data_IF_109372252590
#
_entry.id   IF_109372252590
#
_cell.length_a   1.000
_cell.length_b   1.000
_cell.length_c   1.000
_cell.angle_alpha   90.00
_cell.angle_beta   90.00
_cell.angle_gamma   90.00
#
_symmetry.space_group_name_H-M   'P 1'
#
loop_
_entity.id
_entity.type
_entity.pdbx_description
1 polymer ?
#
# COMPACT_ATOMS: atom_id res chain seq x y z
N UNK A 1 -4.15 -8.40 -25.02
CA UNK A 1 -3.75 -8.78 -23.30
C UNK A 1 -5.03 -9.25 -22.35
N UNK A 2 -5.14 -9.74 -21.10
CA UNK A 2 -6.04 -9.61 -20.16
C UNK A 2 -5.67 -8.61 -19.41
N UNK A 3 -7.23 -8.59 -18.69
CA UNK A 3 -7.60 -7.10 -18.18
C UNK A 3 -6.16 -7.23 -16.51
N UNK A 4 -6.23 -8.38 -16.48
CA UNK A 4 -5.13 -8.49 -14.90
C UNK A 4 -3.79 -8.38 -15.91
N UNK A 5 -3.22 -9.29 -16.38
CA UNK A 5 -2.53 -8.76 -17.15
C UNK A 5 -1.86 -7.49 -17.38
N UNK A 6 -2.75 -6.38 -17.81
CA UNK A 6 -2.52 -5.53 -18.10
C UNK A 6 -2.76 -4.35 -17.07
N UNK A 7 -3.55 -5.30 -16.22
CA UNK A 7 -3.28 -4.29 -14.62
C UNK A 7 -1.81 -4.03 -14.07
N UNK A 8 -1.62 -5.87 -14.30
CA UNK A 8 -0.05 -6.56 -13.30
C UNK A 8 1.08 -5.06 -13.93
N UNK A 9 1.42 -5.51 -15.38
CA UNK A 9 1.99 -4.07 -16.37
C UNK A 9 1.98 -2.23 -15.88
N UNK A 10 1.03 -1.96 -15.47
CA UNK A 10 0.71 -0.96 -14.47
C UNK A 10 1.69 -0.96 -13.33
N UNK A 11 1.27 -2.31 -12.26
CA UNK A 11 1.88 -2.22 -10.98
C UNK A 11 2.99 -2.66 -10.88
N UNK A 12 3.69 -3.51 -12.15
CA UNK A 12 5.38 -3.58 -12.38
C UNK A 12 5.95 -2.49 -12.58
N UNK A 13 5.53 -1.29 -13.73
CA UNK A 13 6.08 -0.06 -13.98
C UNK A 13 5.93 0.74 -12.81
N UNK A 14 5.01 0.94 -11.87
CA UNK A 14 4.41 1.51 -10.92
C UNK A 14 5.96 1.25 -9.83
N UNK A 15 6.02 -0.18 -9.95
CA UNK A 15 7.30 -0.34 -8.66
C UNK A 15 8.48 0.18 -9.05
N UNK A 16 8.49 0.34 -10.03
CA UNK A 16 10.04 0.11 -11.18
C UNK A 16 9.94 1.95 -11.06
N UNK A 17 9.41 2.75 -10.76
CA UNK A 17 9.37 4.28 -11.06
C UNK A 17 10.77 5.17 -10.15
N UNK A 18 11.19 5.74 -10.94
CA UNK A 18 11.66 6.79 -10.38
C UNK A 18 11.41 8.27 -9.40
N UNK A 19 10.54 7.91 -8.54
CA UNK A 19 9.96 8.94 -7.42
C UNK A 19 10.44 9.53 -6.56
N UNK A 20 10.65 11.20 -6.31
CA UNK A 20 11.50 11.78 -5.22
C UNK A 20 10.28 12.44 -4.35
N UNK A 21 8.77 12.03 -4.40
CA UNK A 21 7.57 12.76 -4.11
C UNK A 21 7.37 12.11 -2.55
N UNK A 22 6.49 12.10 -1.85
CA UNK A 22 6.20 11.72 -0.53
C UNK A 22 5.72 10.21 -0.58
N UNK A 23 6.12 9.04 0.25
CA UNK A 23 5.77 7.79 0.26
C UNK A 23 4.42 7.72 -0.16
N UNK A 24 3.75 8.74 0.77
CA UNK A 24 2.26 9.00 1.65
C UNK A 24 1.31 9.10 0.22
N UNK A 25 2.07 9.49 -1.23
CA UNK A 25 1.14 9.33 -2.49
C UNK A 25 1.89 9.12 -3.68
N UNK A 26 2.80 7.95 -2.99
CA UNK A 26 3.50 7.02 -4.30
C UNK A 26 2.22 6.46 -5.20
N UNK A 27 2.60 6.68 -6.54
CA UNK A 27 1.48 6.30 -7.95
C UNK A 27 1.22 5.00 -7.65
N UNK A 28 1.93 4.15 -6.26
CA UNK A 28 1.19 2.58 -6.83
C UNK A 28 -0.21 2.99 -5.70
N UNK A 29 0.08 3.55 -4.96
CA UNK A 29 -1.17 3.65 -4.17
C UNK A 29 -2.28 4.48 -5.24
N UNK A 30 -2.11 5.40 -5.86
CA UNK A 30 -3.00 5.23 -6.90
C UNK A 30 -3.46 4.46 -7.60
N UNK A 31 -2.88 3.76 -8.00
CA UNK A 31 -3.26 2.21 -9.13
C UNK A 31 -3.91 1.07 -8.10
N UNK A 32 -3.49 1.00 -7.14
CA UNK A 32 -4.23 -0.38 -6.31
C UNK A 32 -5.66 0.44 -6.03
N UNK A 33 -5.86 1.99 -5.66
CA UNK A 33 -7.31 2.64 -5.06
C UNK A 33 -7.80 2.08 -6.42
N UNK A 34 -7.47 2.36 -7.75
CA UNK A 34 -7.86 2.45 -8.91
C UNK A 34 -8.28 0.74 -9.55
N UNK A 35 -8.16 -0.17 -8.83
CA UNK A 35 -7.98 -1.21 -9.35
C UNK A 35 -9.17 -1.60 -8.64
N UNK A 36 -8.76 -1.67 -7.29
CA UNK A 36 -10.10 -2.04 -6.61
C UNK A 36 -11.36 -1.23 -6.56
N UNK A 37 -11.33 0.00 -6.94
CA UNK A 37 -12.81 0.15 -7.64
C UNK A 37 -13.40 -0.38 -8.92
N UNK A 38 -12.63 -0.49 -10.04
CA UNK A 38 -12.65 -1.51 -11.01
C UNK A 38 -13.48 -2.91 -10.66
N UNK A 39 -12.43 -3.13 -9.38
CA UNK A 39 -13.49 -4.74 -9.24
C UNK A 39 -14.31 -4.65 -8.38
N UNK A 40 -15.15 -3.77 -8.86
CA UNK A 40 -16.73 -3.84 -8.17
C UNK A 40 -17.30 -3.85 -9.88
N UNK A 41 -16.85 -3.67 -10.69
CA UNK A 41 -17.97 -4.46 -11.95
C UNK A 41 -16.40 -5.24 -12.67
N UNK A 42 -16.04 -6.51 -12.12
CA UNK A 42 -15.71 -7.28 -12.87
C UNK A 42 -15.86 -7.49 -14.67
N UNK A 43 -17.26 -7.47 -14.58
CA UNK A 43 -17.52 -8.21 -15.57
C UNK A 43 -17.48 -7.28 -17.01
N UNK A 44 -17.72 -5.53 -16.33
CA UNK A 44 -17.83 -4.34 -17.27
C UNK A 44 -16.85 -3.38 -16.73
N UNK A 45 -15.93 -3.70 -16.63
CA UNK A 45 -14.56 -2.68 -15.88
C UNK A 45 -14.58 -1.09 -16.65
N UNK A 46 -14.54 -0.81 -16.18
CA UNK A 46 -14.53 0.80 -16.29
C UNK A 46 -13.26 1.32 -16.87
N UNK A 47 -13.56 1.85 -18.41
CA UNK A 47 -12.21 2.18 -19.07
C UNK A 47 -11.52 3.59 -18.63
N UNK A 48 -12.29 4.57 -18.52
CA UNK A 48 -12.34 5.78 -17.83
C UNK A 48 -11.10 5.81 -16.77
N UNK A 49 -11.33 4.87 -15.35
CA UNK A 49 -10.59 4.09 -14.50
C UNK A 49 -9.20 3.61 -15.22
N UNK A 50 -9.24 2.86 -16.22
CA UNK A 50 -8.28 1.87 -16.77
C UNK A 50 -7.09 3.39 -17.31
N UNK A 51 -7.72 3.95 -18.36
CA UNK A 51 -6.58 4.82 -18.75
C UNK A 51 -6.09 5.61 -17.64
N UNK A 52 -6.92 5.81 -16.84
CA UNK A 52 -6.48 6.77 -16.05
C UNK A 52 -5.14 6.47 -14.90
N UNK A 53 -5.05 4.60 -14.76
CA UNK A 53 -4.32 3.96 -14.46
C UNK A 53 -2.73 4.04 -15.41
N UNK A 54 -3.07 4.20 -16.87
CA UNK A 54 -2.11 4.12 -17.74
C UNK A 54 -1.39 5.51 -17.57
N UNK A 55 -2.23 6.37 -17.99
CA UNK A 55 -1.45 8.30 -17.44
C UNK A 55 -0.76 8.23 -16.04
N UNK A 56 -0.90 7.40 -14.98
CA UNK A 56 -0.20 7.81 -13.58
C UNK A 56 1.15 7.21 -13.90
N UNK A 57 1.20 5.85 -14.22
CA UNK A 57 2.70 5.22 -15.07
C UNK A 57 3.42 6.27 -15.89
N UNK A 58 2.57 6.18 -16.58
CA UNK A 58 3.56 7.03 -18.01
C UNK A 58 3.59 8.75 -17.80
N UNK A 59 3.53 9.32 -16.46
CA UNK A 59 3.78 10.48 -15.98
C UNK A 59 5.44 10.84 -15.11
N UNK A 60 5.96 9.01 -14.95
CA UNK A 60 6.87 9.07 -14.07
C UNK A 60 8.11 8.16 -15.47
N UNK A 61 9.70 8.59 -15.13
CA UNK A 61 10.92 7.51 -15.23
C UNK A 61 10.93 6.43 -14.56
N UNK A 62 11.34 5.18 -15.57
CA UNK A 62 11.71 3.84 -14.89
C UNK A 62 13.18 4.16 -14.54
N UNK A 63 13.51 3.41 -13.58
CA UNK A 63 14.73 2.82 -13.00
C UNK A 63 14.50 1.72 -14.14
N UNK A 64 16.43 1.79 -14.13
CA UNK A 64 17.30 0.63 -15.49
C UNK A 64 18.00 -0.58 -14.65
N UNK A 65 18.43 -0.11 -13.62
CA UNK A 65 19.70 -0.39 -12.82
C UNK A 65 19.19 -1.70 -12.03
N UNK A 66 17.64 -2.28 -12.03
CA UNK A 66 17.73 -3.04 -10.67
C UNK A 66 17.75 -4.36 -10.94
N UNK A 67 18.31 -4.98 -12.27
CA UNK A 67 19.07 -5.98 -12.63
C UNK A 67 21.01 -5.70 -12.68
N UNK A 68 20.81 -4.87 -12.54
CA UNK A 68 22.75 -4.45 -12.50
C UNK A 68 22.71 -4.72 -11.27
N UNK A 69 21.71 -4.67 -10.06
CA UNK A 69 22.11 -4.95 -8.38
C UNK A 69 22.40 -5.84 -8.52
N UNK A 70 21.41 -7.04 -8.80
CA UNK A 70 21.07 -8.23 -8.86
C UNK A 70 22.53 -9.00 -8.82
N UNK A 71 22.91 -8.59 -10.70
CA UNK A 71 24.10 -9.29 -11.25
C UNK A 71 25.27 -8.89 -10.12
N UNK A 72 25.53 -7.70 -10.01
CA UNK A 72 26.70 -7.49 -9.02
C UNK A 72 26.78 -7.96 -7.51
N UNK A 73 26.11 -8.27 -6.84
CA UNK A 73 25.60 -9.52 -5.34
C UNK A 73 25.78 -10.64 -6.16
N UNK A 74 25.53 -11.32 -7.05
CA UNK A 74 25.78 -12.54 -7.66
C UNK A 74 27.05 -12.76 -8.12
N UNK A 75 27.82 -12.03 -8.57
CA UNK A 75 29.20 -12.08 -8.89
C UNK A 75 30.21 -12.25 -7.89
N UNK A 76 29.32 -11.16 -6.64
CA UNK A 76 30.46 -11.58 -5.43
C UNK A 76 30.28 -12.41 -4.67
N UNK A 77 29.68 -13.55 -4.84
CA UNK A 77 29.35 -15.33 -4.45
C UNK A 77 27.72 -15.31 -3.65
N UNK A 78 27.54 -16.32 -3.81
CA UNK A 78 26.24 -16.35 -2.79
C UNK A 78 26.54 -17.21 -2.25
N UNK A 79 27.71 -18.21 -1.74
CA UNK A 79 27.95 -18.61 -1.02
C UNK A 79 27.70 -18.50 0.81
N UNK A 80 27.80 -16.97 0.91
CA UNK A 80 27.77 -16.85 2.43
C UNK A 80 26.45 -17.09 2.72
N UNK A 81 26.08 -17.45 4.21
CA UNK A 81 25.23 -17.11 5.39
C UNK A 81 24.69 -15.64 4.89
N UNK A 82 23.62 -15.53 4.91
CA UNK A 82 22.82 -14.04 4.93
C UNK A 82 21.59 -14.53 6.27
N UNK A 83 21.67 -13.67 6.86
CA UNK A 83 20.20 -13.38 8.09
C UNK A 83 19.33 -12.06 7.56
N UNK A 84 18.61 -12.35 7.72
CA UNK A 84 17.19 -11.30 7.58
C UNK A 84 17.85 -10.36 8.91
N UNK A 85 18.55 -10.26 10.16
CA UNK A 85 19.05 -9.40 11.01
C UNK A 85 19.96 -8.38 10.30
N UNK A 86 20.68 -8.67 9.28
CA UNK A 86 21.62 -8.06 8.86
C UNK A 86 21.08 -7.18 7.38
N UNK A 87 19.97 -6.94 7.41
CA UNK A 87 18.99 -6.49 6.22
C UNK A 87 18.16 -5.04 7.22
N UNK A 88 17.87 -5.78 8.51
CA UNK A 88 17.14 -5.11 9.55
C UNK A 88 17.69 -3.86 10.42
N UNK A 89 18.91 -4.38 10.32
CA UNK A 89 20.57 -3.64 11.02
C UNK A 89 20.83 -2.55 9.80
N UNK A 90 21.01 -3.10 8.65
CA UNK A 90 21.27 -2.18 7.50
C UNK A 90 20.24 -1.31 7.02
N UNK A 91 19.02 -1.16 7.30
CA UNK A 91 17.71 -0.15 7.70
C UNK A 91 18.00 -0.16 8.80
N UNK A 92 18.18 0.04 10.08
CA UNK A 92 18.07 1.05 11.14
C UNK A 92 19.50 1.92 10.95
N UNK A 93 20.83 1.83 10.24
CA UNK A 93 21.80 2.02 10.04
C UNK A 93 21.68 3.04 8.87
N UNK A 94 20.87 3.21 8.32
CA UNK A 94 20.19 3.89 7.34
C UNK A 94 21.24 3.84 5.74
N UNK A 95 22.11 2.98 6.02
CA UNK A 95 23.09 2.57 4.69
C UNK A 95 22.51 2.57 3.58
N UNK A 96 22.33 3.46 2.43
CA UNK A 96 21.45 2.60 1.08
C UNK A 96 22.25 1.68 0.07
N UNK A 97 23.53 1.68 0.40
CA UNK A 97 24.47 0.79 -0.17
C UNK A 97 24.48 -0.57 0.31
N UNK A 98 24.42 -0.60 1.44
CA UNK A 98 24.55 -2.31 2.42
C UNK A 98 22.52 -2.23 2.68
N UNK A 99 21.83 -1.85 2.61
CA UNK A 99 20.36 -2.30 2.49
C UNK A 99 20.15 -3.06 1.07
N UNK A 100 20.55 -2.24 -0.06
CA UNK A 100 20.27 -2.81 -1.51
C UNK A 100 20.94 -3.90 -1.55
N UNK A 101 22.10 -4.22 -1.03
CA UNK A 101 23.43 -5.26 -1.03
C UNK A 101 22.69 -6.47 -0.03
N UNK A 102 22.10 -6.34 0.93
CA UNK A 102 21.73 -7.33 1.95
C UNK A 102 20.25 -8.02 1.59
N UNK A 103 19.31 -7.16 0.78
CA UNK A 103 17.85 -7.01 0.23
C UNK A 103 18.27 -8.24 -0.67
N UNK A 104 19.14 -7.60 -1.47
CA UNK A 104 19.35 -8.50 -3.15
C UNK A 104 20.51 -9.67 -2.97
N UNK A 105 20.88 -10.03 -1.76
CA UNK A 105 21.83 -11.34 -1.49
C UNK A 105 20.19 -12.09 -1.02
N UNK A 106 19.49 -11.94 0.20
CA UNK A 106 18.67 -12.47 0.17
C UNK A 106 17.40 -12.73 -0.85
N UNK A 107 17.15 -11.63 -1.69
CA UNK A 107 16.52 -12.03 -2.80
C UNK A 107 17.12 -13.40 -3.67
N UNK A 108 18.33 -13.38 -3.87
CA UNK A 108 19.18 -14.70 -4.80
C UNK A 108 18.97 -15.90 -4.04
N UNK A 109 19.00 -15.76 -3.04
CA UNK A 109 18.70 -17.24 -1.85
C UNK A 109 17.46 -17.76 -1.21
N UNK A 110 16.31 -16.82 -1.61
CA UNK A 110 15.34 -17.02 -1.35
C UNK A 110 14.32 -17.58 -2.39
N UNK A 111 14.04 -19.20 -2.24
CA UNK A 111 13.16 -19.74 -3.07
C UNK A 111 11.70 -18.95 -3.94
N UNK A 112 11.19 -18.02 -2.72
CA UNK A 112 10.20 -16.91 -3.65
C UNK A 112 10.32 -15.75 -3.23
N UNK A 113 11.39 -15.06 -2.90
CA UNK A 113 11.58 -13.92 -2.33
C UNK A 113 10.75 -12.92 -1.71
N UNK A 114 9.54 -13.62 -1.34
CA UNK A 114 8.55 -13.06 -0.34
C UNK A 114 8.64 -12.75 0.79
N UNK A 115 9.52 -13.25 1.54
CA UNK A 115 10.12 -12.92 3.07
C UNK A 115 11.41 -12.27 2.99
N UNK A 116 11.70 -11.38 2.32
CA UNK A 116 12.60 -10.25 1.96
C UNK A 116 11.80 -9.14 2.14
N UNK A 117 10.20 -8.87 1.06
CA UNK A 117 9.15 -7.99 0.90
C UNK A 117 8.51 -7.74 2.30
N UNK A 118 8.46 -8.95 3.09
CA UNK A 118 7.24 -8.83 4.52
C UNK A 118 8.77 -8.16 5.42
N UNK A 119 9.80 -8.84 5.51
CA UNK A 119 10.83 -8.39 6.93
C UNK A 119 10.51 -7.00 6.28
N UNK A 120 10.84 -5.99 4.85
CA UNK A 120 11.10 -4.71 5.01
C UNK A 120 9.77 -3.91 5.26
N UNK A 121 8.40 -4.51 4.88
CA UNK A 121 7.32 -4.20 5.52
C UNK A 121 7.44 -3.96 6.86
N UNK A 122 7.94 -5.33 7.86
CA UNK A 122 7.44 -4.68 9.14
C UNK A 122 8.66 -3.64 9.32
N UNK A 123 9.81 -3.73 8.97
CA UNK A 123 11.17 -2.51 9.27
C UNK A 123 10.13 -1.06 8.76
N UNK A 124 9.22 -0.66 7.82
CA UNK A 124 9.01 0.06 7.20
C UNK A 124 8.07 0.47 8.15
N UNK A 125 7.23 -0.19 8.80
CA UNK A 125 5.70 -0.04 9.88
C UNK A 125 6.21 1.17 11.01
N UNK A 126 7.61 0.78 11.30
CA UNK A 126 8.53 1.58 12.04
C UNK A 126 7.74 3.18 12.06
N UNK A 127 8.11 3.72 10.69
CA UNK A 127 7.34 5.36 10.17
C UNK A 127 6.16 5.09 9.54
N UNK A 128 5.00 4.36 10.21
CA UNK A 128 3.99 4.40 9.66
C UNK A 128 3.67 5.76 9.58
N UNK A 129 3.12 6.68 9.70
CA UNK A 129 2.80 8.00 8.87
C UNK A 129 3.28 8.11 7.48
N UNK A 130 4.56 8.05 7.56
CA UNK A 130 5.45 7.80 6.14
C UNK A 130 5.21 6.86 5.45
N UNK A 131 5.29 5.18 5.74
CA UNK A 131 5.38 4.63 5.49
C UNK A 131 4.31 3.46 4.75
N UNK A 132 3.34 3.79 6.19
CA UNK A 132 2.72 2.65 6.16
C UNK A 132 1.44 2.02 5.38
N UNK A 133 1.23 3.46 4.76
CA UNK A 133 -0.23 3.48 3.12
C UNK A 133 0.40 2.34 2.64
N UNK A 134 1.80 3.52 2.16
CA UNK A 134 2.87 3.32 1.27
C UNK A 134 3.13 0.95 0.79
N UNK A 135 3.44 1.11 2.20
CA UNK A 135 4.12 -0.40 2.24
C UNK A 135 2.76 -0.95 1.98
N UNK A 136 1.60 -1.05 2.76
CA UNK A 136 0.11 -1.79 2.18
C UNK A 136 -0.29 -2.38 0.51
N UNK A 137 -0.16 -0.51 0.22
CA UNK A 137 -0.41 -1.11 -1.58
C UNK A 137 0.67 -1.53 -2.17
N UNK A 138 1.71 -1.00 -1.75
CA UNK A 138 3.33 -2.04 -2.84
C UNK A 138 2.94 -3.64 -2.55
N UNK A 139 2.41 -3.69 -1.43
CA UNK A 139 2.68 -5.52 -1.07
C UNK A 139 1.39 -5.80 -1.81
N UNK A 140 -0.01 -5.15 -1.87
CA UNK A 140 -1.26 -5.58 -2.70
C UNK A 140 -0.82 -5.27 -4.02
N UNK A 141 -0.12 -4.71 -4.52
CA UNK A 141 0.71 -5.03 -6.32
C UNK A 141 1.01 -5.78 -6.33
N UNK A 142 2.17 -6.24 -5.35
CA UNK A 142 3.18 -7.66 -6.09
C UNK A 142 2.57 -8.55 -5.98
N UNK A 143 1.29 -8.95 -5.25
CA UNK A 143 0.77 -10.41 -4.72
C UNK A 143 -0.20 -10.14 -6.16
N UNK A 144 -0.18 -9.41 -6.72
CA UNK A 144 -1.72 -8.87 -7.63
C UNK A 144 -0.59 -9.98 -9.00
N UNK A 145 -1.59 -10.91 -9.48
CA UNK A 145 -1.13 -11.72 -10.25
C UNK A 145 0.12 -12.22 -10.43
N UNK A 146 0.82 -12.31 -9.09
CA UNK A 146 2.78 -12.27 -8.94
C UNK A 146 3.15 -13.48 -9.72
N UNK A 147 4.08 -13.50 -10.18
CA UNK A 147 5.55 -13.79 -11.33
C UNK A 147 6.40 -13.98 -9.75
N UNK A 148 6.43 -14.96 -9.41
CA UNK A 148 7.20 -15.13 -7.69
C UNK A 148 8.65 -14.96 -8.01
N UNK A 149 8.95 -14.98 -8.98
CA UNK A 149 10.50 -15.09 -9.58
C UNK A 149 10.97 -13.17 -9.64
N UNK A 150 9.76 -12.77 -9.98
CA UNK A 150 10.15 -10.50 -10.18
C UNK A 150 9.42 -10.05 -9.29
N UNK A 151 9.84 -10.42 -7.60
CA UNK A 151 9.57 -9.70 -6.88
C UNK A 151 10.13 -8.70 -6.19
N UNK A 152 11.57 -8.59 -6.76
CA UNK A 152 13.13 -7.86 -6.45
C UNK A 152 12.65 -6.03 -6.74
N UNK A 153 11.91 -6.07 -7.97
CA UNK A 153 11.39 -4.55 -8.38
C UNK A 153 10.63 -3.67 -7.06
N UNK A 154 9.88 -5.08 -6.70
CA UNK A 154 8.42 -4.73 -5.53
C UNK A 154 9.53 -3.90 -4.01
N UNK A 155 10.64 -5.56 -4.04
CA UNK A 155 11.37 -5.01 -2.85
C UNK A 155 12.58 -4.13 -2.64
N UNK A 156 13.09 -3.47 -4.15
CA UNK A 156 13.90 -2.31 -4.26
C UNK A 156 13.15 -0.97 -4.19
N UNK A 157 11.67 -0.90 -4.84
CA UNK A 157 10.94 0.03 -4.39
C UNK A 157 10.92 0.36 -3.64
N UNK A 158 10.33 -0.25 -2.07
CA UNK A 158 10.37 -0.18 -0.82
C UNK A 158 11.72 0.29 -0.31
N UNK A 159 12.55 -0.11 -0.45
CA UNK A 159 14.10 0.25 -0.04
C UNK A 159 14.64 1.79 -0.43
N UNK A 160 13.62 2.10 -1.86
CA UNK A 160 14.47 3.76 -2.11
C UNK A 160 13.34 4.71 -1.15
N UNK A 161 12.30 3.93 -0.66
CA UNK A 161 11.24 4.96 -0.35
C UNK A 161 11.96 4.71 1.49
N UNK A 162 12.29 3.66 1.81
CA UNK A 162 12.70 3.30 3.29
C UNK A 162 13.78 4.74 3.28
N UNK A 163 14.78 4.56 2.45
CA UNK A 163 16.30 5.54 2.52
C UNK A 163 15.87 7.07 2.69
N UNK A 164 14.79 7.47 2.34
CA UNK A 164 14.41 8.75 1.86
C UNK A 164 14.61 9.91 3.35
N UNK A 165 14.45 9.10 4.58
CA UNK A 165 14.55 9.19 6.11
C UNK A 165 15.14 8.34 7.20
N UNK A 166 15.92 8.65 8.11
CA UNK A 166 16.04 7.43 8.99
C UNK A 166 14.78 6.97 9.47
N UNK A 167 14.93 5.76 10.11
CA UNK A 167 14.14 4.85 10.02
C UNK A 167 13.97 5.61 11.97
N UNK A 168 13.08 5.27 13.10
CA UNK A 168 12.78 5.74 14.43
C UNK A 168 13.27 4.17 14.87
N UNK A 169 13.41 3.43 16.08
CA UNK A 169 14.00 2.73 16.68
C UNK A 169 12.58 1.95 16.63
N UNK A 170 12.52 0.24 16.73
CA UNK A 170 11.67 -0.63 16.61
C UNK A 170 11.12 -0.37 17.86
N UNK A 171 9.62 -0.41 17.83
CA UNK A 171 8.52 0.03 19.04
C UNK A 171 8.74 -0.74 19.62
N UNK A 172 8.12 -0.59 21.13
CA UNK A 172 7.58 -1.72 22.09
C UNK A 172 6.14 -2.20 21.64
N UNK A 173 5.50 -3.30 21.81
CA UNK A 173 3.85 -3.77 21.95
C UNK A 173 3.40 -2.87 22.59
N UNK A 174 2.50 -2.34 22.40
CA UNK A 174 1.37 -1.87 23.04
C UNK A 174 -0.08 -2.66 22.95
N UNK A 175 -0.32 -3.41 24.53
CA UNK A 175 -1.89 -4.26 24.28
C UNK A 175 -2.83 -3.40 23.99
N UNK A 176 -3.42 -3.32 22.77
CA UNK A 176 -4.74 -2.76 22.19
C UNK A 176 -6.17 -3.75 21.96
N UNK A 177 -7.00 -3.56 22.47
CA UNK A 177 -8.39 -4.16 21.79
C UNK A 177 -8.85 -4.00 20.15
N UNK A 178 -7.94 -3.79 19.31
CA UNK A 178 -7.92 -3.47 17.91
C UNK A 178 -9.67 -3.41 17.46
N UNK A 179 -10.07 -2.52 16.84
CA UNK A 179 -11.76 -2.79 16.38
C UNK A 179 -11.63 -2.05 14.94
N UNK A 180 -11.73 -2.10 14.14
CA UNK A 180 -11.61 -1.11 12.68
C UNK A 180 -13.36 -0.37 12.78
N UNK A 181 -12.56 0.89 12.83
CA UNK A 181 -13.42 1.74 13.11
C UNK A 181 -13.28 3.24 11.60
N UNK A 182 -14.14 4.06 11.80
CA UNK A 182 -13.53 5.13 10.33
C UNK A 182 -13.81 6.77 11.40
N UNK A 183 -12.81 7.04 11.36
CA UNK A 183 -11.91 8.78 11.78
C UNK A 183 -13.07 9.52 11.32
N UNK A 184 -13.40 10.64 12.37
CA UNK A 184 -14.23 11.93 11.96
C UNK A 184 -13.43 12.86 10.88
N UNK A 185 -11.77 12.65 10.83
CA UNK A 185 -10.96 13.17 10.71
C UNK A 185 -10.64 12.51 9.40
N UNK A 186 -10.51 13.89 8.32
CA UNK A 186 -10.14 13.29 6.73
C UNK A 186 -8.81 12.93 6.35
N UNK A 187 -7.72 13.25 7.20
CA UNK A 187 -6.29 13.17 6.92
C UNK A 187 -5.53 11.82 7.76
N UNK A 188 -7.11 10.93 8.74
CA UNK A 188 -6.79 9.89 9.22
C UNK A 188 -7.23 8.55 8.74
N UNK A 189 -8.34 8.61 7.71
CA UNK A 189 -8.94 7.64 7.35
C UNK A 189 -8.30 6.83 6.15
N UNK A 190 -7.41 7.38 5.18
CA UNK A 190 -6.43 6.48 4.72
C UNK A 190 -5.44 5.55 5.76
N UNK A 191 -4.82 6.50 6.38
CA UNK A 191 -3.94 5.52 7.14
C UNK A 191 -4.48 4.54 8.06
N UNK A 192 -5.67 4.91 8.32
CA UNK A 192 -6.43 3.75 9.34
C UNK A 192 -7.15 2.19 8.69
N UNK A 193 -7.66 3.02 7.23
CA UNK A 193 -7.68 1.50 6.17
C UNK A 193 -6.46 0.68 5.73
N UNK A 194 -5.51 1.34 5.41
CA UNK A 194 -4.39 0.59 5.42
C UNK A 194 -3.59 -0.16 6.86
N UNK A 195 -3.57 0.39 8.00
CA UNK A 195 -3.61 0.11 9.36
C UNK A 195 -4.44 -1.17 9.45
N UNK A 196 -6.02 -1.47 9.36
CA UNK A 196 -6.45 -2.58 9.41
C UNK A 196 -6.60 -3.34 8.30
N UNK A 197 -5.71 -3.15 7.16
CA UNK A 197 -5.95 -4.44 6.41
C UNK A 197 -4.22 -5.01 6.52
N UNK A 198 -3.57 -4.29 7.38
CA UNK A 198 -2.47 -4.89 7.46
C UNK A 198 -2.70 -5.74 9.19
N UNK A 199 -3.72 -4.85 9.88
CA UNK A 199 -4.05 -5.88 11.17
C UNK A 199 -4.17 -7.28 10.85
N UNK A 200 -5.67 -6.98 10.21
CA UNK A 200 -5.81 -8.23 9.67
C UNK A 200 -5.52 -9.24 8.38
N UNK A 201 -4.07 -8.70 7.94
CA UNK A 201 -3.94 -9.63 6.78
C UNK A 201 -3.08 -10.84 7.36
N UNK A 202 -3.04 -12.06 6.26
CA UNK A 202 -2.18 -12.88 6.56
C UNK A 202 -0.74 -13.12 5.64
N UNK A 203 0.01 -12.71 7.35
CA UNK A 203 1.55 -12.49 6.43
C UNK A 203 2.26 -13.47 7.41
N UNK A 204 3.41 -13.48 7.08
CA UNK A 204 4.39 -14.26 8.16
C UNK A 204 5.12 -13.73 9.42
N UNK A 205 5.08 -12.42 9.05
CA UNK A 205 5.53 -11.52 9.70
C UNK A 205 4.42 -10.79 10.69
N UNK A 206 3.62 -11.67 10.70
CA UNK A 206 2.49 -10.86 11.37
C UNK A 206 2.45 -10.44 12.41
N UNK A 207 3.30 -10.45 13.73
CA UNK A 207 3.88 -10.78 14.86
C UNK A 207 4.60 -9.32 15.48
N UNK A 208 5.57 -8.88 14.23
CA UNK A 208 5.92 -7.38 14.26
C UNK A 208 4.99 -6.70 13.69
N UNK A 209 4.38 -6.73 12.71
CA UNK A 209 3.74 -5.83 11.91
C UNK A 209 2.81 -5.25 13.03
N UNK A 210 2.13 -6.34 13.83
CA UNK A 210 0.83 -5.58 14.98
C UNK A 210 1.73 -5.10 16.03
N UNK A 211 2.99 -5.55 16.46
CA UNK A 211 3.55 -4.67 17.32
C UNK A 211 3.89 -3.05 16.62
N UNK A 212 4.34 -2.58 15.59
CA UNK A 212 4.21 -1.45 15.23
C UNK A 212 2.93 -0.73 14.94
N UNK A 213 2.03 -1.67 14.54
CA UNK A 213 0.71 -0.80 14.49
C UNK A 213 0.32 -0.79 15.50
N UNK A 214 0.16 -1.78 16.33
CA UNK A 214 -0.31 -1.64 18.05
C UNK A 214 0.31 0.15 18.81
N UNK A 215 1.43 0.15 18.41
CA UNK A 215 1.94 1.26 18.82
C UNK A 215 1.51 2.22 18.05
N UNK A 216 1.72 2.48 16.45
CA UNK A 216 1.27 3.71 16.32
C UNK A 216 -0.50 3.84 16.17
N UNK A 217 -1.19 2.87 16.43
CA UNK A 217 -2.61 3.16 16.82
C UNK A 217 -3.10 3.87 18.13
N UNK A 218 -2.18 3.40 19.10
CA UNK A 218 -1.91 3.93 20.60
C UNK A 218 -1.84 5.48 20.62
N UNK A 219 -1.51 6.27 19.68
CA UNK A 219 -0.99 7.22 19.38
C UNK A 219 -1.50 8.06 18.63
N UNK A 220 -2.44 7.47 17.93
CA UNK A 220 -3.14 8.04 16.81
C UNK A 220 -4.31 9.06 17.34
N UNK A 221 -4.97 8.85 18.03
CA UNK A 221 -6.04 10.10 18.86
C UNK A 221 -6.50 9.44 17.58
N UNK A 222 -7.51 8.41 17.65
CA UNK A 222 -8.78 8.48 16.52
C UNK A 222 -10.00 9.44 17.08
N UNK A 223 -10.52 9.84 16.41
CA UNK A 223 -11.40 10.79 17.12
C UNK A 223 -12.98 10.27 15.83
N UNK A 224 -13.94 9.48 16.78
CA UNK A 224 -14.85 8.92 16.58
C UNK A 224 -16.08 10.28 15.90
N UNK A 225 -16.86 9.95 14.83
CA UNK A 225 -17.30 10.61 13.90
C UNK A 225 -19.09 10.34 14.74
N UNK A 226 -20.04 10.89 15.05
CA UNK A 226 -21.22 10.32 15.18
C UNK A 226 -22.40 11.27 14.46
N UNK A 227 -23.11 10.26 14.17
CA UNK A 227 -24.70 11.07 13.48
C UNK A 227 -24.56 11.72 11.98
N UNK A 228 -25.36 12.01 11.56
CA UNK A 228 -25.59 12.40 10.07
C UNK A 228 -26.79 11.89 9.38
N UNK A 229 -26.91 11.62 7.88
CA UNK A 229 -27.91 11.07 6.85
C UNK A 229 -26.65 10.27 5.92
N UNK A 230 -27.64 9.02 5.70
CA UNK A 230 -26.57 8.31 4.68
C UNK A 230 -26.94 8.90 3.15
N UNK A 231 -26.02 9.03 2.64
CA UNK A 231 -26.00 9.44 1.20
C UNK A 231 -26.89 8.41 0.48
N UNK A 232 -27.60 8.93 -0.37
CA UNK A 232 -28.05 8.34 -1.51
C UNK A 232 -27.67 7.38 -1.96
N UNK A 233 -27.74 5.80 -1.94
CA UNK A 233 -27.18 4.85 -2.82
C UNK A 233 -26.14 4.46 -2.32
N UNK A 234 -25.89 4.70 -1.21
CA UNK A 234 -24.94 4.08 -0.24
C UNK A 234 -25.71 2.84 0.45
N UNK A 235 -26.88 2.79 0.95
CA UNK A 235 -27.53 1.44 1.33
C UNK A 235 -27.88 0.38 0.03
N UNK A 236 -27.87 0.98 -0.53
CA UNK A 236 -28.48 0.03 -1.73
C UNK A 236 -26.51 -0.92 -2.32
N UNK A 237 -25.71 -0.08 -2.49
CA UNK A 237 -24.32 -0.04 -3.11
C UNK A 237 -23.89 -1.37 -1.44
N UNK A 238 -24.46 -1.07 -0.18
CA UNK A 238 -23.96 -2.26 0.83
C UNK A 238 -24.88 -3.31 0.55
N UNK A 239 -25.93 -3.57 0.00
CA UNK A 239 -26.76 -4.29 0.07
C UNK A 239 -26.65 -5.57 -1.36
N UNK A 240 -26.11 -4.44 -2.20
CA UNK A 240 -26.34 -5.36 -3.72
C UNK A 240 -24.79 -5.39 -4.62
N UNK A 241 -23.80 -4.31 -4.09
CA UNK A 241 -22.43 -3.75 -4.37
C UNK A 241 -23.16 -3.21 -5.96
N UNK A 242 -22.74 -3.08 -6.85
CA UNK A 242 -22.60 -2.62 -7.93
C UNK A 242 -21.35 -0.85 -8.22
N UNK A 243 -22.44 0.10 -9.32
CA UNK A 243 -20.88 0.85 -10.04
C UNK A 243 -20.94 1.95 -8.59
N UNK A 244 -21.72 2.09 -7.93
CA UNK A 244 -21.30 3.37 -6.50
C UNK A 244 -20.06 4.18 -6.59
N UNK A 245 -18.82 3.09 -6.27
CA UNK A 245 -17.50 3.76 -6.28
C UNK A 245 -17.04 4.24 -7.50
N UNK A 246 -17.28 3.11 -8.72
CA UNK A 246 -16.97 3.36 -10.07
C UNK A 246 -17.30 4.58 -10.22
N UNK A 247 -18.96 4.71 -10.62
CA UNK A 247 -19.13 6.43 -10.84
C UNK A 247 -18.78 7.47 -10.22
N UNK A 248 -18.29 7.78 -9.23
CA UNK A 248 -17.77 8.45 -8.07
C UNK A 248 -16.79 8.95 -8.45
N UNK A 249 -15.68 7.97 -8.40
CA UNK A 249 -14.23 7.92 -9.27
C UNK A 249 -13.67 8.38 -10.67
N UNK A 250 -14.76 7.84 -11.60
CA UNK A 250 -15.14 8.20 -12.72
C UNK A 250 -15.41 10.04 -12.93
N UNK A 251 -15.94 10.38 -11.78
CA UNK A 251 -16.12 11.69 -11.65
C UNK A 251 -15.09 12.86 -11.19
N UNK A 252 -14.29 12.13 -10.32
CA UNK A 252 -13.27 13.13 -9.70
C UNK A 252 -12.24 13.05 -10.36
N UNK A 253 -11.82 12.10 -11.69
CA UNK A 253 -10.75 11.87 -12.35
C UNK A 253 -10.46 13.60 -13.17
N UNK A 254 -11.49 14.23 -13.42
CA UNK A 254 -11.70 15.44 -13.75
C UNK A 254 -10.49 16.97 -12.93
N UNK A 255 -10.85 16.61 -11.69
CA UNK A 255 -10.60 17.26 -10.84
C UNK A 255 -9.36 17.37 -10.40
N UNK A 256 -8.54 18.75 -9.97
CA UNK A 256 -7.11 18.98 -9.41
C UNK A 256 -7.34 18.12 -8.66
N UNK A 257 -5.70 17.42 -8.30
CA UNK A 257 -5.79 16.27 -6.84
C UNK A 257 -6.05 15.46 -7.01
N UNK A 258 -7.22 14.76 -7.77
CA UNK A 258 -7.96 13.73 -7.95
C UNK A 258 -7.65 12.42 -7.39
N UNK A 259 -5.87 12.19 -7.51
CA UNK A 259 -5.03 10.92 -7.13
C UNK A 259 -5.56 10.96 -5.33
N UNK A 260 -5.31 12.23 -4.67
CA UNK A 260 -5.45 11.85 -3.26
C UNK A 260 -6.98 11.40 -3.25
N UNK A 261 -8.22 12.06 -3.79
CA UNK A 261 -9.33 11.99 -3.23
C UNK A 261 -10.04 10.42 -3.66
N UNK A 262 -9.03 9.78 -5.02
CA UNK A 262 -9.36 8.48 -4.94
C UNK A 262 -8.66 7.19 -4.13
N UNK A 263 -7.47 7.51 -3.86
CA UNK A 263 -6.91 7.14 -2.56
C UNK A 263 -8.13 7.13 -1.26
N UNK A 264 -8.57 7.99 -1.05
CA UNK A 264 -9.17 8.73 -0.01
C UNK A 264 -10.78 7.61 -0.06
N UNK A 265 -11.84 7.77 -1.81
CA UNK A 265 -12.30 7.22 -2.20
C UNK A 265 -12.10 5.38 -1.99
N UNK A 266 -11.55 5.01 -2.06
CA UNK A 266 -10.88 3.90 -1.83
C UNK A 266 -11.15 3.43 -0.85
N UNK A 267 -10.10 4.21 0.52
CA UNK A 267 -10.13 3.84 1.97
C UNK A 267 -11.64 3.87 2.60
N UNK A 268 -12.83 4.74 2.25
CA UNK A 268 -14.03 4.60 2.04
C UNK A 268 -14.49 3.47 2.20
N UNK A 269 -14.76 3.24 0.50
CA UNK A 269 -15.17 2.05 0.28
C UNK A 269 -14.47 0.40 1.04
N UNK A 270 -13.21 0.51 1.37
CA UNK A 270 -13.31 -0.36 2.36
C UNK A 270 -13.83 -0.35 3.83
N UNK A 271 -14.40 0.88 4.39
CA UNK A 271 -14.88 0.67 5.51
C UNK A 271 -16.32 0.80 5.41
N UNK A 272 -16.83 1.21 4.45
CA UNK A 272 -18.49 0.71 3.70
C UNK A 272 -18.76 -1.15 3.93
N UNK A 273 -17.51 -1.73 3.24
CA UNK A 273 -17.61 -3.50 3.06
C UNK A 273 -17.25 -3.72 4.47
N UNK A 274 -16.75 -3.25 5.77
CA UNK A 274 -15.58 -4.31 6.73
C UNK A 274 -16.03 -3.26 7.74
N UNK A 275 -17.07 -1.90 7.93
CA UNK A 275 -17.25 -1.62 8.84
C UNK A 275 -18.80 -1.98 9.85
N UNK A 276 -19.45 -1.24 11.28
CA UNK A 276 -20.64 -2.05 11.25
C UNK A 276 -21.61 -0.83 10.93
N UNK A 277 -22.76 -0.86 10.57
CA UNK A 277 -24.11 -0.24 10.28
C UNK A 277 -23.97 1.10 10.44
N UNK A 278 -23.50 1.39 11.75
CA UNK A 278 -23.41 2.71 12.72
C UNK A 278 -22.52 3.69 11.86
N UNK A 279 -21.65 3.30 11.60
CA UNK A 279 -20.29 3.82 10.66
C UNK A 279 -20.50 4.97 9.17
N UNK A 280 -21.93 4.39 8.35
CA UNK A 280 -22.49 4.59 7.53
C UNK A 280 -22.45 6.21 7.21
N UNK A 281 -23.50 6.73 8.33
CA UNK A 281 -23.22 8.06 8.15
C UNK A 281 -21.95 9.03 8.47
N UNK A 282 -21.18 8.73 9.32
CA UNK A 282 -19.57 9.17 8.80
C UNK A 282 -19.12 9.39 7.61
N UNK A 283 -18.87 8.06 7.09
CA UNK A 283 -18.58 7.47 5.99
C UNK A 283 -19.46 8.65 4.77
N UNK A 284 -20.93 8.71 4.84
CA UNK A 284 -21.21 9.38 3.60
C UNK A 284 -21.06 10.42 4.10
N UNK A 285 -21.02 11.22 5.13
CA UNK A 285 -19.94 13.26 5.32
C UNK A 285 -18.41 12.93 4.95
N UNK A 286 -18.20 11.82 4.50
CA UNK A 286 -16.85 12.05 3.73
C UNK A 286 -16.95 11.82 2.51
N UNK A 287 -17.85 10.61 1.76
CA UNK A 287 -17.72 11.18 0.56
C UNK A 287 -18.55 12.17 -0.30
N UNK A 288 -19.68 13.09 0.30
CA UNK A 288 -19.81 14.12 0.21
C UNK A 288 -18.90 15.42 0.28
N UNK A 289 -17.51 15.26 0.63
CA UNK A 289 -16.59 15.98 0.81
C UNK A 289 -15.31 15.80 0.28
N UNK A 290 -15.61 15.03 -0.79
CA UNK A 290 -14.60 14.44 -1.93
C UNK A 290 -14.84 15.47 -3.45
#
# INVERSE_FOLDING_TARGET
MSLQNEIKSYFDRAAALVYDGPSVIHPIITLNALKNIIGDNRNNPSQKLLDEMAKVVESYPERIDDQAILDRVAKNGLGQTVFISDLEDACQNGNPLEMEYEAAHLQWISENGLGVLEALIEVALQDFDRLGTFSYHLQRANVFNQEIKNTWTYTRCLLKEIVKSPLPEPHAKVEIDYKLKVSSKKNQVTALASAGRLWEGDYIRIKGIRRELSYWLSSASVEMGTGGKIMNGLEDYVKKGGNFFIEMAEGLISNLNHEAKIIQLEALRYFVKNSIKSDLPVISKHLEAL
#
